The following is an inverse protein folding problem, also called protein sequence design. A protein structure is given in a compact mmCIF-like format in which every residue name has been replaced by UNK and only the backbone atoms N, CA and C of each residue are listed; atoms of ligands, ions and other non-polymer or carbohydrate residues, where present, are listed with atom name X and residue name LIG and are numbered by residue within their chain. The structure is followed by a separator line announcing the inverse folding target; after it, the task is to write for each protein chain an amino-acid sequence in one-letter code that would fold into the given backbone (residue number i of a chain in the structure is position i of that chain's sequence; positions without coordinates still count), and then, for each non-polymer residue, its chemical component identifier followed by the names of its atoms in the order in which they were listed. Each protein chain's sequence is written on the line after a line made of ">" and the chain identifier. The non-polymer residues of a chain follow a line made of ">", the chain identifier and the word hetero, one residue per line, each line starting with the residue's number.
data_IF_312932808146
#
_entry.id   IF_312932808146
#
_cell.length_a   1.000
_cell.length_b   1.000
_cell.length_c   1.000
_cell.angle_alpha   90.00
_cell.angle_beta   90.00
_cell.angle_gamma   90.00
#
_symmetry.space_group_name_H-M   'P 1'
#
loop_
_entity.id
_entity.type
_entity.pdbx_description
1 polymer ?
#
# COMPACT_ATOMS: atom_id res chain seq x y z
N UNK A 1 29.07 -14.78 -7.66
CA UNK A 1 28.39 -14.68 -7.07
C UNK A 1 29.13 -13.96 -5.82
N UNK A 2 27.91 -13.22 -5.60
CA UNK A 2 28.03 -12.34 -4.47
C UNK A 2 27.96 -13.11 -3.31
N UNK A 3 28.51 -13.05 -2.38
CA UNK A 3 28.52 -13.62 -1.04
C UNK A 3 28.01 -12.50 -0.20
N UNK A 4 27.16 -12.24 0.77
CA UNK A 4 26.49 -11.51 1.35
C UNK A 4 27.46 -11.01 2.67
N UNK A 5 27.63 -9.54 2.63
CA UNK A 5 28.51 -9.01 3.39
C UNK A 5 27.87 -7.80 4.05
N UNK A 6 28.66 -7.07 4.80
CA UNK A 6 28.10 -6.24 6.21
C UNK A 6 27.58 -4.80 5.23
N UNK A 7 28.20 -4.78 4.23
CA UNK A 7 27.90 -3.75 3.55
C UNK A 7 26.15 -3.37 2.98
N UNK A 8 25.54 -5.14 2.93
CA UNK A 8 24.42 -5.48 2.68
C UNK A 8 23.20 -4.77 4.03
N UNK A 9 23.30 -5.00 4.85
CA UNK A 9 22.98 -4.91 5.97
C UNK A 9 21.84 -3.88 6.09
N UNK A 10 22.39 -2.44 5.84
CA UNK A 10 21.08 -1.34 5.80
C UNK A 10 20.11 -1.65 4.77
N UNK A 11 20.54 -2.41 3.45
CA UNK A 11 19.43 -2.60 2.57
C UNK A 11 18.48 -3.53 3.07
N UNK A 12 19.18 -4.17 3.65
CA UNK A 12 18.54 -5.67 4.62
C UNK A 12 17.19 -5.74 5.57
N UNK A 13 17.84 -4.77 6.04
CA UNK A 13 17.29 -3.24 7.59
C UNK A 13 15.98 -2.90 6.71
N UNK A 14 16.31 -1.97 6.11
CA UNK A 14 15.34 -1.21 5.71
C UNK A 14 14.11 -2.14 4.54
N UNK A 15 14.03 -3.16 3.93
CA UNK A 15 13.69 -4.20 3.03
C UNK A 15 12.41 -4.75 3.68
N UNK A 16 13.33 -4.83 5.45
CA UNK A 16 12.61 -5.53 6.79
C UNK A 16 11.49 -4.62 6.87
N UNK A 17 11.68 -3.32 7.40
CA UNK A 17 11.14 -2.66 8.04
C UNK A 17 10.06 -2.11 6.90
N UNK A 18 9.94 -2.11 5.29
CA UNK A 18 9.27 -1.57 4.33
C UNK A 18 8.09 -3.06 4.22
N UNK A 19 8.43 -4.22 4.01
CA UNK A 19 7.91 -5.15 4.30
C UNK A 19 6.82 -5.34 5.48
N UNK A 20 7.26 -4.84 7.01
CA UNK A 20 6.73 -4.52 7.76
C UNK A 20 5.60 -3.45 7.80
N UNK A 21 6.06 -2.37 7.78
CA UNK A 21 5.15 -0.90 7.02
C UNK A 21 4.10 -1.64 6.42
N UNK A 22 5.03 -1.86 5.07
CA UNK A 22 3.52 -2.41 4.22
C UNK A 22 2.18 -3.64 4.40
N UNK A 23 2.58 -4.57 5.28
CA UNK A 23 2.05 -5.56 5.83
C UNK A 23 0.91 -4.53 7.09
N UNK A 24 1.39 -4.11 7.97
CA UNK A 24 0.65 -3.02 9.19
C UNK A 24 -0.48 -2.74 8.31
N UNK A 25 -0.05 -1.73 7.03
CA UNK A 25 -1.19 -0.91 6.16
C UNK A 25 -2.27 -1.92 5.34
N UNK A 26 -1.56 -3.14 4.96
CA UNK A 26 -2.89 -4.24 4.75
C UNK A 26 -3.47 -4.64 5.62
N UNK A 27 -3.09 -5.02 7.33
CA UNK A 27 -4.06 -5.46 8.27
C UNK A 27 -5.18 -4.10 8.45
N UNK A 28 -4.86 -2.90 8.59
CA UNK A 28 -5.21 -1.79 8.95
C UNK A 28 -6.28 -1.38 8.04
N UNK A 29 -5.89 -1.61 6.93
CA UNK A 29 -7.47 -0.97 5.89
C UNK A 29 -8.24 -2.51 5.37
N UNK A 30 -8.00 -3.38 5.99
CA UNK A 30 -8.71 -4.44 6.50
C UNK A 30 -9.74 -4.53 7.42
N UNK A 31 -8.77 -4.00 8.48
CA UNK A 31 -9.89 -3.49 9.92
C UNK A 31 -10.85 -2.68 9.59
N UNK A 32 -10.19 -2.00 9.03
CA UNK A 32 -11.47 -0.69 8.59
C UNK A 32 -12.73 -0.96 7.66
N UNK A 33 -12.39 -1.56 6.52
CA UNK A 33 -13.72 -2.60 6.28
C UNK A 33 -14.58 -3.61 6.84
N UNK A 34 -13.86 -4.23 8.19
CA UNK A 34 -14.50 -5.17 8.78
C UNK A 34 -15.37 -4.49 9.73
N UNK A 35 -15.16 -3.42 9.75
CA UNK A 35 -15.76 -2.58 11.38
C UNK A 35 -16.42 -1.40 10.58
N UNK A 36 -16.88 -1.18 9.18
CA UNK A 36 -17.89 -0.81 8.47
C UNK A 36 -19.06 -1.91 7.99
N UNK A 37 -18.47 -3.01 8.04
CA UNK A 37 -19.36 -4.64 7.52
C UNK A 37 -20.10 -4.49 8.85
N UNK A 38 -19.48 -4.10 10.20
CA UNK A 38 -20.34 -4.36 11.35
C UNK A 38 -21.32 -3.04 11.66
N UNK A 39 -21.08 -2.07 11.73
CA UNK A 39 -21.44 -0.69 11.38
C UNK A 39 -22.76 -0.68 10.73
N UNK A 40 -22.58 -1.15 9.30
CA UNK A 40 -23.54 -1.18 8.31
C UNK A 40 -24.37 -2.31 8.63
N UNK A 41 -24.34 -3.16 10.30
CA UNK A 41 -25.12 -5.19 10.14
C UNK A 41 -25.16 -5.69 8.68
N UNK A 42 -23.92 -5.68 7.55
CA UNK A 42 -23.94 -6.44 6.57
C UNK A 42 -23.45 -7.67 6.60
N UNK A 43 -24.11 -8.81 5.83
CA UNK A 43 -23.66 -9.89 5.65
C UNK A 43 -22.48 -10.40 4.62
N UNK A 44 -22.29 -9.80 4.07
CA UNK A 44 -21.38 -9.86 3.33
C UNK A 44 -19.90 -8.65 3.62
N UNK A 45 -18.40 -9.50 4.04
CA UNK A 45 -17.59 -8.65 4.69
C UNK A 45 -16.57 -8.46 3.23
N UNK A 46 -15.58 -7.72 4.16
CA UNK A 46 -14.31 -8.22 2.77
C UNK A 46 -13.84 -8.94 2.81
N UNK A 47 -13.87 -9.93 3.26
CA UNK A 47 -13.62 -11.64 3.01
C UNK A 47 -14.02 -12.19 1.47
N UNK A 48 -15.10 -11.78 1.46
CA UNK A 48 -16.12 -12.43 0.60
C UNK A 48 -15.64 -11.79 -1.07
N UNK A 49 -15.13 -10.81 -1.00
CA UNK A 49 -14.30 -10.10 -2.00
C UNK A 49 -13.57 -10.59 -2.76
N UNK A 50 -13.33 -10.73 -4.08
CA UNK A 50 -12.51 -11.25 -4.99
C UNK A 50 -11.73 -10.13 -5.62
N UNK A 51 -10.26 -9.78 -5.14
CA UNK A 51 -9.20 -8.36 -5.60
C UNK A 51 -8.31 -9.20 -5.82
N UNK A 52 -7.43 -7.96 -6.40
CA UNK A 52 -6.35 -8.26 -7.04
C UNK A 52 -5.28 -7.96 -5.87
N UNK A 53 -4.99 -9.00 -4.85
CA UNK A 53 -4.33 -8.90 -3.64
C UNK A 53 -5.84 -8.47 -2.14
N UNK A 54 -5.04 -7.84 -1.04
CA UNK A 54 -5.74 -7.61 -0.22
C UNK A 54 -6.10 -5.86 -0.02
N UNK A 55 -5.27 -5.40 -0.13
CA UNK A 55 -6.06 -3.88 -0.76
C UNK A 55 -6.69 -3.83 -1.87
N UNK A 56 -6.64 -4.19 -3.01
CA UNK A 56 -7.52 -4.49 -4.21
C UNK A 56 -9.09 -4.98 -3.83
N UNK A 57 -9.17 -5.98 -2.78
CA UNK A 57 -9.99 -6.33 -1.94
C UNK A 57 -10.89 -5.26 -1.48
N UNK A 58 -9.77 -4.59 -0.55
CA UNK A 58 -10.63 -3.60 0.41
C UNK A 58 -11.40 -2.28 -0.51
N UNK A 59 -10.12 -1.81 -1.26
CA UNK A 59 -11.57 -0.73 -2.48
C UNK A 59 -12.04 -1.16 -3.02
N UNK A 60 -12.36 -2.57 -3.73
CA UNK A 60 -13.51 -3.46 -3.92
C UNK A 60 -14.72 -3.05 -3.13
N UNK A 61 -14.30 -3.40 -1.80
CA UNK A 61 -15.80 -3.71 -1.03
C UNK A 61 -16.03 -2.60 -0.70
N UNK A 62 -15.54 -1.42 -0.50
CA UNK A 62 -15.97 -0.13 -0.32
C UNK A 62 -16.18 0.61 -1.71
N UNK A 63 -15.64 0.14 -2.50
CA UNK A 63 -16.69 0.89 -3.64
C UNK A 63 -17.87 0.26 -4.15
N UNK A 64 -17.93 -1.49 -4.32
CA UNK A 64 -18.96 -2.19 -4.63
C UNK A 64 -19.99 -2.78 -3.41
N UNK A 65 -19.76 -2.80 -2.41
CA UNK A 65 -20.63 -3.28 -1.22
C UNK A 65 -21.09 -2.01 -0.59
N UNK A 66 -19.93 -1.11 0.27
CA UNK A 66 -20.49 -0.04 0.74
C UNK A 66 -20.77 0.96 -0.61
N UNK A 67 -20.86 0.79 -1.30
CA UNK A 67 -21.45 1.93 -2.25
C UNK A 67 -20.58 3.56 -1.76
N UNK A 68 -19.72 3.71 -1.95
CA UNK A 68 -18.58 4.94 -1.28
C UNK A 68 -17.54 5.01 -2.68
N UNK A 69 -17.52 6.44 -3.28
CA UNK A 69 -16.69 6.28 -4.36
C UNK A 69 -15.67 7.38 -3.21
N UNK A 70 -13.94 6.68 -4.28
CA UNK A 70 -13.03 6.88 -4.50
C UNK A 70 -12.25 7.11 -4.90
N UNK A 71 -13.27 7.65 -6.15
CA UNK A 71 -12.65 8.47 -7.47
C UNK A 71 -11.83 9.83 -7.28
N UNK A 72 -11.85 10.30 -6.29
CA UNK A 72 -10.82 11.51 -5.63
C UNK A 72 -9.64 11.30 -5.00
N UNK A 73 -9.62 9.86 -5.20
CA UNK A 73 -8.20 9.00 -4.54
C UNK A 73 -7.57 8.46 -5.48
N UNK A 74 -7.99 8.60 -6.51
CA UNK A 74 -6.95 7.66 -7.61
C UNK A 74 -5.97 7.68 -7.89
N UNK A 75 -5.60 8.89 -7.64
CA UNK A 75 -4.08 9.47 -7.58
C UNK A 75 -3.36 8.69 -6.89
N UNK A 76 -3.49 8.84 -5.46
CA UNK A 76 -2.87 8.29 -4.53
C UNK A 76 -3.07 6.81 -4.82
N UNK A 77 -4.19 5.80 -5.23
CA UNK A 77 -4.84 4.83 -5.62
C UNK A 77 -3.17 4.33 -6.08
N UNK A 78 -3.01 5.27 -7.63
CA UNK A 78 -1.99 4.59 -8.52
C UNK A 78 -0.10 4.50 -7.64
N UNK A 79 -0.45 5.78 -6.58
CA UNK A 79 0.74 5.75 -6.10
C UNK A 79 1.00 4.37 -4.89
N UNK A 80 -0.10 4.23 -4.79
CA UNK A 80 -0.21 2.70 -3.71
C UNK A 80 0.49 1.58 -4.16
N UNK A 81 -0.37 1.62 -5.77
CA UNK A 81 0.04 0.24 -6.44
C UNK A 81 1.96 0.11 -6.77
N UNK A 82 2.34 1.27 -7.04
CA UNK A 82 3.78 1.42 -7.21
C UNK A 82 4.42 0.51 -6.07
N UNK A 83 4.10 1.32 -4.83
CA UNK A 83 4.61 0.65 -3.42
C UNK A 83 4.46 -0.48 -3.47
N UNK A 84 3.10 -1.17 -3.84
CA UNK A 84 2.91 -2.36 -3.86
C UNK A 84 3.58 -3.24 -4.54
N UNK A 85 3.82 -2.78 -5.47
CA UNK A 85 4.72 -3.37 -6.68
C UNK A 85 6.48 -3.77 -5.97
N UNK A 86 7.10 -2.73 -5.53
CA UNK A 86 7.74 -2.61 -4.64
C UNK A 86 7.98 -3.97 -3.04
N UNK A 87 6.63 -3.78 -2.88
CA UNK A 87 6.51 -4.72 -1.44
C UNK A 87 6.67 -6.08 -2.46
N UNK A 88 5.60 -6.59 -3.21
CA UNK A 88 6.26 -8.16 -3.89
C UNK A 88 7.33 -8.23 -4.61
N UNK A 89 8.24 -7.60 -5.06
CA UNK A 89 9.51 -7.52 -5.41
C UNK A 89 10.15 -8.39 -4.46
N UNK A 90 10.77 -7.34 -2.89
CA UNK A 90 10.91 -7.67 -2.06
C UNK A 90 10.54 -9.09 -1.28
N UNK A 91 9.04 -9.35 -1.46
CA UNK A 91 8.92 -10.21 -0.55
C UNK A 91 8.87 -11.83 -1.81
N UNK A 92 9.13 -11.89 -2.98
CA UNK A 92 8.56 -12.94 -3.84
C UNK A 92 10.21 -13.19 -4.62
N UNK A 93 11.13 -12.20 -5.08
CA UNK A 93 11.86 -11.86 -5.76
C UNK A 93 13.13 -11.27 -5.45
N UNK A 94 13.71 -11.17 -3.89
CA UNK A 94 14.62 -10.22 -3.54
C UNK A 94 14.81 -9.12 -4.03
N UNK A 95 13.52 -7.86 -4.26
CA UNK A 95 13.71 -6.95 -4.76
C UNK A 95 14.07 -7.04 -6.45
N UNK A 96 13.97 -8.00 -6.86
CA UNK A 96 13.78 -7.90 -8.43
C UNK A 96 12.58 -7.86 -9.05
N UNK A 97 12.70 -6.51 -9.98
CA UNK A 97 11.65 -6.19 -10.84
C UNK A 97 11.83 -6.39 -12.43
N UNK A 98 11.21 -7.64 -12.18
CA UNK A 98 12.00 -8.21 -13.92
C UNK A 98 10.20 -7.52 -14.94
N UNK A 99 11.73 -6.56 -16.20
CA UNK A 99 11.09 -6.05 -16.89
C UNK A 99 10.26 -4.84 -16.54
N UNK A 100 11.24 -4.08 -15.84
CA UNK A 100 10.56 -2.67 -15.01
C UNK A 100 9.72 -2.28 -16.01
N UNK A 101 8.82 -1.38 -16.08
CA UNK A 101 7.89 0.03 -16.92
C UNK A 101 8.49 1.51 -16.59
N UNK A 102 8.30 2.05 -17.17
CA UNK A 102 9.17 3.49 -17.23
C UNK A 102 8.49 4.08 -16.30
N UNK A 103 7.13 3.75 -16.10
CA UNK A 103 6.29 4.25 -14.72
C UNK A 103 6.87 4.03 -13.10
N UNK A 104 7.64 3.15 -13.00
CA UNK A 104 7.87 2.32 -11.71
C UNK A 104 9.46 2.49 -11.92
N UNK A 105 9.59 2.87 -12.84
CA UNK A 105 11.32 3.62 -13.02
C UNK A 105 11.43 4.86 -12.50
N UNK A 106 10.61 5.63 -13.26
CA UNK A 106 10.65 7.33 -12.67
C UNK A 106 10.22 7.58 -11.40
N UNK A 107 9.09 6.91 -11.00
CA UNK A 107 8.65 6.73 -9.42
C UNK A 107 10.13 6.25 -8.34
N UNK A 108 10.85 5.42 -8.79
CA UNK A 108 11.81 5.34 -8.16
C UNK A 108 13.13 6.17 -8.41
N UNK A 109 13.39 6.95 -9.27
CA UNK A 109 14.45 7.38 -9.73
C UNK A 109 13.58 9.19 -8.93
N UNK A 110 12.64 9.43 -8.48
CA UNK A 110 11.82 10.85 -8.37
C UNK A 110 11.63 10.74 -6.71
N UNK A 111 12.14 9.42 -6.17
CA UNK A 111 11.97 9.07 -4.84
C UNK A 111 12.99 9.17 -3.79
N UNK A 112 13.25 9.91 -3.25
CA UNK A 112 14.11 9.82 -1.92
C UNK A 112 14.94 8.53 -0.96
N UNK A 113 16.05 8.00 -1.45
CA UNK A 113 16.08 7.19 -0.46
C UNK A 113 15.98 5.42 -0.71
N UNK A 114 15.55 5.47 -2.14
CA UNK A 114 15.52 4.46 -3.17
C UNK A 114 16.00 4.47 -4.08
N UNK A 115 16.74 3.36 -4.48
CA UNK A 115 17.61 2.87 -6.30
C UNK A 115 17.06 1.68 -6.92
N UNK A 116 17.58 1.67 -8.23
CA UNK A 116 17.07 0.91 -9.12
C UNK A 116 18.61 0.62 -9.55
N UNK A 117 19.25 -0.90 -9.47
CA UNK A 117 20.21 -1.01 -10.02
C UNK A 117 19.62 -1.98 -11.27
N UNK A 118 20.09 -1.18 -12.28
CA UNK A 118 19.74 -1.65 -13.70
C UNK A 118 20.47 -2.82 -14.06
N UNK A 119 22.17 -2.99 -13.93
CA UNK A 119 22.37 -4.88 -13.82
C UNK A 119 22.06 -5.76 -12.89
N UNK A 120 21.38 -5.63 -12.20
CA UNK A 120 20.82 -6.83 -11.21
C UNK A 120 19.49 -6.48 -11.41
N UNK A 121 18.34 -5.80 -12.08
CA UNK A 121 17.24 -5.20 -12.32
C UNK A 121 16.24 -5.80 -10.86
N UNK A 122 17.39 -4.64 -9.80
CA UNK A 122 17.18 -4.49 -8.40
C UNK A 122 16.56 -3.32 -7.68
N UNK A 123 15.63 -3.35 -6.43
CA UNK A 123 15.39 -2.15 -5.81
C UNK A 123 16.51 -2.18 -4.72
N UNK A 124 16.93 -1.39 -4.41
CA UNK A 124 17.73 -0.94 -3.26
C UNK A 124 17.08 0.45 -2.13
N UNK A 125 17.01 -0.17 -0.70
CA UNK A 125 17.00 1.17 -0.49
C UNK A 125 17.87 1.29 0.50
N UNK A 126 18.40 2.49 0.68
CA UNK A 126 19.25 3.43 0.85
C UNK A 126 19.29 4.08 1.89
N UNK A 127 18.26 4.99 2.44
CA UNK A 127 17.60 5.45 3.53
C UNK A 127 16.47 5.48 3.92
N UNK A 128 15.98 5.77 5.48
CA UNK A 128 14.91 5.72 6.43
C UNK A 128 14.15 6.52 5.24
N UNK A 129 14.39 7.77 5.04
CA UNK A 129 13.17 8.63 4.70
C UNK A 129 12.58 7.61 3.47
N UNK A 130 12.43 6.92 2.74
CA UNK A 130 12.02 6.45 1.81
C UNK A 130 10.73 5.66 2.68
N UNK A 131 10.97 5.44 3.96
CA UNK A 131 10.49 4.59 4.85
C UNK A 131 9.24 5.46 5.61
N UNK A 132 9.59 6.67 5.99
CA UNK A 132 9.05 7.57 6.23
C UNK A 132 7.92 8.10 5.28
N UNK A 133 8.67 8.45 3.99
CA UNK A 133 7.55 8.89 3.04
C UNK A 133 6.62 7.51 2.59
N UNK A 134 6.48 6.65 2.89
CA UNK A 134 5.66 4.93 2.89
C UNK A 134 4.88 5.32 4.07
N UNK A 135 5.01 5.38 5.04
CA UNK A 135 3.98 5.47 6.09
C UNK A 135 3.12 6.63 6.50
N UNK A 136 4.10 7.96 5.66
CA UNK A 136 3.06 9.15 5.63
C UNK A 136 1.77 8.92 4.32
N UNK A 137 2.50 8.56 3.30
CA UNK A 137 1.72 8.44 1.97
C UNK A 137 0.35 6.62 2.35
N UNK A 138 0.70 6.08 2.71
CA UNK A 138 0.05 5.03 3.30
C UNK A 138 -1.24 5.17 4.34
N UNK A 139 -0.51 6.21 5.12
CA UNK A 139 -1.42 6.38 6.36
C UNK A 139 -2.52 7.85 6.33
N UNK A 140 -2.01 8.72 5.05
CA UNK A 140 -3.04 9.45 4.41
C UNK A 140 -3.95 9.18 3.67
N UNK A 141 -3.67 8.03 2.77
CA UNK A 141 -4.13 7.35 2.04
C UNK A 141 -5.53 6.44 3.29
N UNK A 142 -5.31 5.99 3.92
CA UNK A 142 -5.81 5.55 4.80
C UNK A 142 -6.88 6.13 5.74
N UNK A 143 -6.37 7.09 5.97
CA UNK A 143 -7.06 8.38 6.85
C UNK A 143 -7.99 9.29 5.53
N UNK A 144 -7.90 9.43 4.49
CA UNK A 144 -8.84 10.40 3.37
C UNK A 144 -9.72 8.88 3.43
N UNK A 145 -9.27 7.57 3.17
CA UNK A 145 -10.66 6.54 2.83
C UNK A 145 -11.43 6.31 3.90
N UNK A 146 -11.09 6.52 5.05
CA UNK A 146 -11.64 6.72 6.25
C UNK A 146 -12.71 7.68 6.32
N UNK A 147 -12.47 8.86 6.03
CA UNK A 147 -12.82 10.12 5.85
C UNK A 147 -13.97 10.40 4.76
N UNK A 148 -13.90 10.02 3.76
CA UNK A 148 -15.15 9.20 2.75
C UNK A 148 -15.78 8.47 3.25
N UNK A 149 -15.85 7.34 3.64
CA UNK A 149 -16.82 6.14 4.50
C UNK A 149 -17.38 7.14 5.34
N UNK A 150 -16.81 8.00 6.50
CA UNK A 150 -17.45 8.93 7.32
C UNK A 150 -19.05 9.75 6.68
N UNK A 151 -18.33 10.40 5.66
CA UNK A 151 -18.97 10.99 4.77
C UNK A 151 -20.21 11.04 4.33
N UNK A 152 -19.79 9.60 3.39
CA UNK A 152 -20.87 9.18 2.74
C UNK A 152 -22.20 8.16 3.67
N UNK A 153 -21.53 7.27 4.74
CA UNK A 153 -22.32 6.53 5.35
C UNK A 153 -22.59 6.85 6.75
N UNK A 154 -21.93 8.33 7.98
CA UNK A 154 -22.16 8.89 8.93
C UNK A 154 -23.07 10.08 9.00
N UNK A 155 -23.93 10.45 7.53
CA UNK A 155 -24.24 11.55 7.61
C UNK A 155 -24.67 11.93 9.04
N UNK A 156 -24.32 12.65 9.51
CA UNK A 156 -24.29 13.50 10.67
C UNK A 156 -25.94 12.94 11.39
N UNK A 157 -26.02 12.01 12.90
CA UNK A 157 -26.82 12.27 13.32
C UNK A 157 -26.22 13.09 14.75
N UNK A 158 -26.92 14.41 14.48
CA UNK A 158 -26.43 15.60 14.86
C UNK A 158 -27.71 16.51 14.40
N UNK A 159 -29.13 16.34 14.24
CA UNK A 159 -29.99 17.64 14.07
C UNK A 159 -31.59 16.33 14.16
N UNK A 160 -31.80 16.24 16.34
CA UNK A 160 -32.87 16.16 16.62
C UNK A 160 -32.82 16.48 17.85
#
# INVERSE_FOLDING_TARGET
>A
MEIMNSSEFPNILNQSIYLTIYSTFENEFFKLCEWCQKAESLKIGPKDINGQGYIGQCRKYITNVLDVSLDSLNDEWTEIKKYQLIRNSIAHNNGIIKSPKNDILKFIESSNGISFDTEKSQVKMESIDFLKTLIDKLTNFLSETAERIIEEKMPAHNNV
#
